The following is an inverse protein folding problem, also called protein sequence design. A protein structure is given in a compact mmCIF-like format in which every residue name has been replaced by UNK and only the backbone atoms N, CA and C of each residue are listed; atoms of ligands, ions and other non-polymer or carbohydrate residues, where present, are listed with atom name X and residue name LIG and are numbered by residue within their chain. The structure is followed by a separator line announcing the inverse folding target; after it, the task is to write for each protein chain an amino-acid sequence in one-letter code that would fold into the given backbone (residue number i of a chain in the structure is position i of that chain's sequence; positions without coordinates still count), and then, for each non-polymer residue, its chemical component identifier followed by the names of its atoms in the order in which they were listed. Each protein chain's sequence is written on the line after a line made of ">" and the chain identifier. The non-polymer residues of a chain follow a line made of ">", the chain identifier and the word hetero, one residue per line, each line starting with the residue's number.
data_IF_862488772380
#
_entry.id   IF_862488772380
#
_cell.length_a   1.000
_cell.length_b   1.000
_cell.length_c   1.000
_cell.angle_alpha   90.00
_cell.angle_beta   90.00
_cell.angle_gamma   90.00
#
_symmetry.space_group_name_H-M   'P 1'
#
loop_
_entity.id
_entity.type
_entity.pdbx_description
1 polymer ?
#
# COMPACT_ATOMS: atom_id res chain seq x y z
N UNK A 1 -0.21 4.26 17.56
CA UNK A 1 -0.56 2.79 17.10
C UNK A 1 0.05 1.95 18.45
N UNK A 2 1.07 1.83 18.51
CA UNK A 2 2.30 1.05 19.77
C UNK A 2 1.71 1.10 20.41
N UNK A 3 1.12 2.56 21.49
CA UNK A 3 1.10 2.40 22.72
C UNK A 3 -0.88 1.33 22.78
N UNK A 4 -1.45 2.02 22.15
CA UNK A 4 -2.93 1.60 22.03
C UNK A 4 -2.63 0.03 22.01
N UNK A 5 -1.56 -0.68 21.39
CA UNK A 5 -1.30 -2.04 21.19
C UNK A 5 -1.27 -2.44 21.64
N UNK A 6 -0.29 -1.81 22.98
CA UNK A 6 0.17 -2.90 24.11
C UNK A 6 -0.77 -2.51 25.38
N UNK A 7 -1.77 -1.57 25.50
CA UNK A 7 -2.59 -1.18 26.18
C UNK A 7 -3.50 -2.77 25.81
N UNK A 8 -3.72 -2.92 24.47
CA UNK A 8 -4.49 -3.76 24.53
C UNK A 8 -4.42 -5.33 24.53
N UNK A 9 -3.00 -5.31 24.32
CA UNK A 9 -2.48 -6.68 24.54
C UNK A 9 -2.66 -6.91 26.28
N UNK A 10 -2.10 -5.77 27.23
CA UNK A 10 -2.21 -6.07 28.33
C UNK A 10 -3.75 -6.22 28.98
N UNK A 11 -4.60 -5.62 28.64
CA UNK A 11 -6.33 -6.17 28.63
C UNK A 11 -6.86 -7.54 28.45
N UNK A 12 -6.17 -8.00 27.86
CA UNK A 12 -5.93 -9.58 27.85
C UNK A 12 -5.78 -10.80 29.03
N UNK A 13 -5.11 -9.89 29.81
CA UNK A 13 -4.66 -10.42 31.61
C UNK A 13 -5.37 -9.35 32.97
N UNK A 14 -5.72 -8.28 32.31
CA UNK A 14 -6.04 -7.38 33.41
C UNK A 14 -7.24 -6.61 32.81
N UNK A 15 -8.02 -6.26 32.70
CA UNK A 15 -9.41 -5.38 32.29
C UNK A 15 -9.37 -4.07 32.75
N UNK A 16 -8.57 -3.25 31.67
CA UNK A 16 -8.28 -1.71 31.65
C UNK A 16 -9.20 -1.19 31.06
N UNK A 17 -9.76 -1.58 30.02
CA UNK A 17 -10.93 -1.11 28.96
C UNK A 17 -12.15 -1.98 29.39
N UNK A 18 -13.68 -1.28 29.01
CA UNK A 18 -14.97 -1.95 29.76
C UNK A 18 -15.68 -2.94 28.44
N UNK A 19 -14.57 -3.12 27.63
CA UNK A 19 -14.67 -3.97 26.44
C UNK A 19 -13.60 -4.90 26.35
N UNK A 20 -13.62 -5.95 25.99
CA UNK A 20 -12.74 -7.03 25.26
C UNK A 20 -11.91 -6.27 24.83
N UNK A 21 -10.29 -6.72 24.62
CA UNK A 21 -9.18 -6.07 23.44
C UNK A 21 -9.74 -6.81 22.03
N UNK A 22 -10.64 -7.28 21.44
CA UNK A 22 -10.76 -7.64 19.96
C UNK A 22 -11.92 -6.79 19.67
N UNK A 23 -12.97 -5.91 20.39
CA UNK A 23 -13.84 -5.10 20.20
C UNK A 23 -13.07 -3.93 19.71
N UNK A 24 -11.60 -3.38 20.06
CA UNK A 24 -10.97 -2.34 19.84
C UNK A 24 -9.90 -2.64 18.93
N UNK A 25 -9.82 -3.68 18.25
CA UNK A 25 -8.85 -3.69 17.28
C UNK A 25 -9.17 -3.44 16.14
N UNK A 26 -10.42 -3.09 15.65
CA UNK A 26 -10.68 -2.33 14.41
C UNK A 26 -10.05 -0.92 14.40
N UNK A 27 -10.25 -0.24 16.03
CA UNK A 27 -9.73 1.66 16.25
C UNK A 27 -8.21 1.14 16.13
N UNK A 28 -7.57 0.12 16.47
CA UNK A 28 -6.02 0.06 16.73
C UNK A 28 -5.51 -0.48 15.25
N UNK A 29 -6.08 -0.99 13.88
CA UNK A 29 -5.73 -1.03 13.07
C UNK A 29 -6.15 0.03 11.93
N UNK A 30 -6.86 1.30 11.67
CA UNK A 30 -7.18 2.10 11.49
C UNK A 30 -6.24 3.07 11.73
N UNK A 31 -5.79 3.08 13.06
CA UNK A 31 -4.82 4.35 13.78
C UNK A 31 -3.64 3.78 13.00
N UNK A 32 -3.08 2.41 12.95
CA UNK A 32 -1.81 1.65 12.28
C UNK A 32 -1.89 1.75 11.00
N UNK A 33 -3.03 1.03 9.90
CA UNK A 33 -3.00 1.78 8.68
C UNK A 33 -3.29 2.59 8.03
N UNK A 34 -4.16 3.74 8.67
CA UNK A 34 -4.40 5.28 8.38
C UNK A 34 -3.67 6.03 8.79
N UNK A 35 -3.58 6.14 10.32
CA UNK A 35 -2.38 7.34 10.95
C UNK A 35 -0.91 6.76 11.08
N UNK A 36 -0.56 5.99 10.65
CA UNK A 36 1.12 5.60 10.66
C UNK A 36 1.68 5.27 9.16
N UNK A 37 0.76 4.24 8.06
CA UNK A 37 1.38 3.61 7.20
C UNK A 37 0.99 4.15 5.99
N UNK A 38 -0.25 4.83 5.42
CA UNK A 38 -0.73 5.57 4.50
C UNK A 38 0.11 7.19 4.77
N UNK A 39 0.25 7.79 5.90
CA UNK A 39 1.03 9.10 6.12
C UNK A 39 2.40 9.09 5.56
N UNK A 40 2.97 7.81 6.47
CA UNK A 40 3.97 7.71 5.53
C UNK A 40 4.16 7.12 4.46
N UNK A 41 3.43 6.42 3.57
CA UNK A 41 3.14 6.30 1.77
C UNK A 41 3.59 7.95 1.56
N UNK A 42 2.07 8.30 1.99
CA UNK A 42 2.10 9.83 1.31
C UNK A 42 2.88 11.05 1.43
N UNK A 43 3.87 10.63 2.51
CA UNK A 43 5.27 11.47 2.68
C UNK A 43 6.06 10.85 2.24
N UNK A 44 6.66 9.68 2.14
CA UNK A 44 8.12 9.62 1.00
C UNK A 44 7.04 9.32 -0.28
N UNK A 45 6.02 9.11 -0.88
CA UNK A 45 5.49 9.05 -2.37
C UNK A 45 5.78 10.79 -2.41
N UNK A 46 5.37 11.50 -2.08
CA UNK A 46 5.13 13.22 -2.12
C UNK A 46 6.63 13.37 -2.67
N UNK A 47 7.95 13.13 -2.29
CA UNK A 47 9.02 13.52 -2.76
C UNK A 47 9.56 11.99 -3.81
N UNK A 48 9.41 11.25 -3.60
CA UNK A 48 10.23 10.35 -4.31
C UNK A 48 9.08 10.25 -5.76
N UNK A 49 8.06 10.11 -5.75
CA UNK A 49 7.28 10.25 -6.73
C UNK A 49 7.64 11.56 -7.79
N UNK A 50 7.98 12.95 -7.97
CA UNK A 50 8.19 13.60 -8.68
C UNK A 50 10.00 13.84 -8.63
N UNK A 51 10.73 13.02 -7.93
CA UNK A 51 11.88 12.46 -7.91
C UNK A 51 12.32 11.61 -9.34
N UNK A 52 11.56 10.42 -9.23
CA UNK A 52 11.73 9.47 -10.00
C UNK A 52 11.29 9.51 -11.53
N UNK A 53 10.45 10.93 -11.87
CA UNK A 53 9.74 11.43 -12.86
C UNK A 53 10.83 12.61 -13.54
N UNK A 54 11.98 12.56 -12.87
CA UNK A 54 12.15 14.00 -13.42
C UNK A 54 11.42 15.64 -13.16
N UNK A 55 10.25 15.41 -12.44
CA UNK A 55 9.38 16.61 -12.43
C UNK A 55 9.67 17.65 -11.20
N UNK A 56 9.74 18.83 -11.57
CA UNK A 56 9.65 20.01 -10.66
C UNK A 56 8.58 20.16 -9.97
N UNK A 57 7.33 19.26 -10.14
CA UNK A 57 6.34 20.11 -10.02
C UNK A 57 6.36 19.77 -8.10
N UNK A 58 5.93 20.93 -7.55
CA UNK A 58 5.64 20.31 -5.80
C UNK A 58 4.58 21.44 -5.47
N UNK A 59 4.06 20.98 -4.23
CA UNK A 59 2.88 21.72 -4.08
C UNK A 59 2.20 21.80 -2.23
N UNK A 60 3.14 22.53 -1.54
CA UNK A 60 3.30 22.28 -0.14
C UNK A 60 1.58 22.12 0.52
N UNK A 61 1.27 23.34 0.19
CA UNK A 61 -0.23 23.17 0.41
C UNK A 61 -1.00 22.40 0.53
N UNK A 62 -1.43 21.88 -0.86
CA UNK A 62 -2.09 20.62 -1.24
C UNK A 62 -1.67 19.29 0.41
N UNK A 63 -0.67 19.13 -0.11
CA UNK A 63 0.07 18.00 0.45
C UNK A 63 -0.35 18.33 2.29
N UNK A 64 -0.62 19.68 2.86
CA UNK A 64 -1.03 20.03 4.56
C UNK A 64 -2.74 19.82 4.20
N UNK A 65 -2.92 19.74 3.15
CA UNK A 65 -4.51 19.74 3.34
C UNK A 65 -4.64 18.07 3.29
N UNK A 66 -3.67 17.63 2.34
CA UNK A 66 -3.92 15.73 2.56
C UNK A 66 -3.90 15.34 3.93
N UNK A 67 -2.69 15.62 4.66
CA UNK A 67 -1.70 15.95 6.03
C UNK A 67 -3.30 15.85 7.14
N UNK A 68 -3.92 17.08 7.02
CA UNK A 68 -4.86 17.67 7.89
C UNK A 68 -6.30 16.82 8.15
N UNK A 69 -6.74 16.63 6.46
CA UNK A 69 -7.36 15.59 6.09
C UNK A 69 -7.90 14.31 6.64
N UNK A 70 -6.55 13.61 6.26
CA UNK A 70 -6.32 12.05 6.94
C UNK A 70 -6.39 12.28 8.54
N UNK A 71 -6.04 13.35 9.26
CA UNK A 71 -5.65 12.99 10.67
C UNK A 71 -6.85 13.53 11.67
N UNK A 72 -7.78 14.59 10.75
CA UNK A 72 -9.28 15.06 11.38
C UNK A 72 -9.98 13.82 10.71
N UNK A 73 -9.93 12.99 9.50
CA UNK A 73 -11.07 11.45 9.69
C UNK A 73 -10.38 10.66 10.67
N UNK A 74 -9.60 10.61 10.89
CA UNK A 74 -8.96 9.19 11.72
C UNK A 74 -9.27 9.99 13.53
N UNK A 75 -9.53 11.47 13.54
CA UNK A 75 -9.87 11.76 14.83
C UNK A 75 -10.82 11.45 14.91
N UNK A 76 -11.81 12.09 14.23
CA UNK A 76 -13.29 11.56 13.69
C UNK A 76 -13.81 9.89 13.79
N UNK A 77 -13.05 9.53 12.86
CA UNK A 77 -13.53 7.84 13.25
C UNK A 77 -13.52 7.54 14.61
N UNK A 78 -12.07 7.58 15.66
CA UNK A 78 -11.93 7.45 17.02
C UNK A 78 -12.97 7.57 17.80
N UNK A 79 -13.41 9.19 17.80
CA UNK A 79 -14.19 9.71 18.27
C UNK A 79 -15.84 9.51 18.33
N UNK A 80 -16.16 8.70 17.32
CA UNK A 80 -17.56 7.96 16.68
C UNK A 80 -17.55 6.42 17.17
N UNK A 81 -16.49 6.17 17.31
CA UNK A 81 -16.08 4.73 17.85
C UNK A 81 -16.28 4.76 19.12
N UNK A 82 -15.75 5.33 19.82
CA UNK A 82 -15.70 5.62 21.20
C UNK A 82 -16.99 5.91 22.26
N UNK A 83 -17.65 6.51 21.10
CA UNK A 83 -19.06 7.19 21.80
C UNK A 83 -19.91 6.17 21.49
N UNK A 84 -19.74 5.22 20.26
CA UNK A 84 -20.74 4.05 19.42
C UNK A 84 -21.73 4.67 18.64
N UNK A 85 -21.20 5.78 18.02
CA UNK A 85 -22.42 6.48 17.05
C UNK A 85 -22.77 5.21 16.60
N UNK A 86 -24.02 5.83 15.58
CA UNK A 86 -24.90 4.94 14.74
C UNK A 86 -23.80 5.27 13.10
N UNK A 87 -23.85 3.86 12.48
CA UNK A 87 -22.83 2.93 11.61
C UNK A 87 -22.79 4.54 10.55
N UNK A 88 -24.01 5.19 10.57
CA UNK A 88 -24.11 6.15 8.96
C UNK A 88 -23.03 6.91 9.39
N UNK A 89 -22.80 7.51 10.03
CA UNK A 89 -22.33 8.28 10.60
C UNK A 89 -20.24 8.33 10.33
N UNK A 90 -20.06 7.30 10.29
CA UNK A 90 -18.61 6.83 9.74
C UNK A 90 -18.42 7.08 8.37
N UNK A 91 -19.33 7.33 7.53
CA UNK A 91 -19.17 8.11 6.08
C UNK A 91 -18.52 9.57 6.34
N UNK A 92 -18.89 10.28 7.22
CA UNK A 92 -18.07 11.44 7.72
C UNK A 92 -16.71 11.22 7.56
N UNK A 93 -15.22 10.18 8.32
CA UNK A 93 -14.16 9.98 8.48
C UNK A 93 -13.74 9.45 7.19
N UNK A 94 -14.75 8.64 6.78
CA UNK A 94 -14.27 8.02 4.97
C UNK A 94 -14.47 9.06 4.03
N UNK A 95 -15.10 10.17 4.03
CA UNK A 95 -15.21 11.15 3.13
C UNK A 95 -14.21 11.95 3.24
N UNK A 96 -13.86 12.40 4.12
CA UNK A 96 -12.24 13.11 4.63
C UNK A 96 -10.78 12.34 4.51
N UNK A 97 -11.09 10.99 4.44
CA UNK A 97 -9.96 10.34 3.94
C UNK A 97 -9.79 10.40 2.44
N UNK A 98 -11.20 10.15 1.64
CA UNK A 98 -11.36 9.75 0.41
C UNK A 98 -10.96 11.04 -0.25
N UNK A 99 -11.29 12.57 0.67
CA UNK A 99 -11.21 13.40 -0.31
C UNK A 99 -9.68 13.65 -0.34
N UNK A 100 -8.42 13.45 0.92
CA UNK A 100 -7.41 13.10 0.97
C UNK A 100 -6.73 12.82 0.28
N UNK A 101 -6.79 11.55 -0.20
CA UNK A 101 -6.46 10.28 -1.44
C UNK A 101 -6.52 11.17 -3.01
N UNK A 102 -8.08 11.73 -3.08
CA UNK A 102 -8.40 11.89 -4.25
C UNK A 102 -7.11 13.16 -4.67
N UNK A 103 -7.14 14.31 -3.72
CA UNK A 103 -5.82 15.52 -3.43
C UNK A 103 -4.55 14.66 -3.72
N UNK A 104 -4.23 13.51 -3.21
CA UNK A 104 -3.01 13.24 -3.49
C UNK A 104 -2.48 12.20 -4.69
N UNK A 105 -3.59 11.88 -5.27
CA UNK A 105 -3.77 11.34 -6.65
C UNK A 105 -3.96 12.68 -7.66
N UNK A 106 -4.14 13.65 -7.52
CA UNK A 106 -4.42 14.69 -8.36
C UNK A 106 -2.89 15.67 -7.98
N UNK A 107 -1.72 15.79 -6.72
CA UNK A 107 -0.89 15.84 -7.08
C UNK A 107 0.38 14.92 -7.54
N UNK A 108 -0.04 13.69 -7.49
CA UNK A 108 0.96 12.45 -8.49
C UNK A 108 0.20 12.99 -10.00
N UNK A 109 -1.12 13.17 -10.60
CA UNK A 109 -1.04 13.37 -11.88
C UNK A 109 -0.67 14.73 -11.93
N UNK A 110 -0.69 15.69 -11.64
CA UNK A 110 0.23 17.11 -12.09
C UNK A 110 2.23 16.63 -12.27
N UNK A 111 2.76 16.35 -10.99
CA UNK A 111 3.80 15.71 -11.17
C UNK A 111 4.34 14.74 -12.61
N UNK A 112 3.48 13.91 -13.17
CA UNK A 112 3.44 13.04 -14.18
C UNK A 112 2.98 13.64 -15.17
N UNK A 113 2.33 14.91 -15.24
CA UNK A 113 2.26 15.71 -16.57
C UNK A 113 3.60 16.43 -16.46
N UNK A 114 3.88 17.28 -15.39
CA UNK A 114 5.39 18.15 -15.67
C UNK A 114 6.46 17.31 -15.79
N UNK A 115 6.62 15.98 -16.12
CA UNK A 115 7.31 15.69 -16.01
C UNK A 115 8.55 15.22 -17.13
N UNK A 116 9.75 15.37 -16.94
CA UNK A 116 10.94 15.52 -18.48
C UNK A 116 10.85 13.90 -18.67
N UNK A 117 10.79 13.11 -17.99
CA UNK A 117 11.26 12.09 -18.23
C UNK A 117 9.91 11.23 -19.18
N UNK A 118 10.14 11.22 -20.31
CA UNK A 118 8.96 10.38 -21.33
C UNK A 118 8.94 8.96 -21.16
N UNK A 119 9.74 8.32 -20.80
CA UNK A 119 9.61 6.63 -20.65
C UNK A 119 9.93 6.80 -19.26
N UNK A 120 8.42 5.99 -18.80
CA UNK A 120 8.13 5.60 -17.28
C UNK A 120 8.77 4.04 -16.98
N UNK A 121 9.86 3.75 -16.29
CA UNK A 121 9.97 2.61 -16.09
C UNK A 121 8.94 1.50 -15.38
N UNK A 122 8.89 0.24 -15.56
CA UNK A 122 7.71 -1.00 -15.15
C UNK A 122 7.61 -1.02 -14.14
N UNK A 123 8.33 -1.05 -13.09
CA UNK A 123 8.59 -0.47 -11.46
C UNK A 123 7.80 0.76 -11.03
N UNK A 124 8.17 1.80 -11.77
CA UNK A 124 7.37 2.97 -11.67
C UNK A 124 5.66 2.41 -11.77
N UNK A 125 5.96 2.07 -13.03
CA UNK A 125 4.30 2.02 -13.33
C UNK A 125 3.49 0.75 -12.11
N UNK A 126 3.90 -0.03 -11.69
CA UNK A 126 3.42 -0.75 -10.68
C UNK A 126 3.11 -0.35 -9.19
N UNK A 127 4.26 0.87 -8.90
CA UNK A 127 3.75 1.74 -7.64
C UNK A 127 2.56 2.85 -7.97
N UNK A 128 2.92 3.34 -9.27
CA UNK A 128 1.53 4.10 -9.72
C UNK A 128 0.17 3.22 -9.72
N UNK A 129 0.06 2.31 -10.34
CA UNK A 129 -0.99 1.52 -10.22
C UNK A 129 -1.47 1.14 -8.75
N UNK A 130 -0.48 1.10 -7.68
CA UNK A 130 -0.88 0.52 -6.15
C UNK A 130 -1.52 1.67 -5.51
N UNK A 131 -0.99 3.20 -6.22
CA UNK A 131 -1.72 4.53 -5.55
C UNK A 131 -3.55 4.40 -6.31
N UNK A 132 -3.57 3.84 -7.27
CA UNK A 132 -4.82 3.74 -7.96
C UNK A 132 -5.80 2.39 -7.42
N UNK A 133 -4.65 1.24 -6.72
CA UNK A 133 -5.51 0.28 -6.08
C UNK A 133 -5.72 0.83 -4.25
N UNK A 134 -5.16 2.31 -3.80
CA UNK A 134 -6.42 2.39 -2.82
C UNK A 134 -7.50 3.04 -2.73
N UNK A 135 -8.01 2.71 -4.19
CA UNK A 135 -9.68 3.07 -4.65
C UNK A 135 -10.39 1.94 -4.07
N UNK A 136 -9.87 0.77 -3.86
CA UNK A 136 -10.78 -0.75 -4.29
C UNK A 136 -10.96 -0.63 -2.67
N UNK A 137 -10.07 -0.84 -1.20
CA UNK A 137 -10.42 -0.77 -0.18
C UNK A 137 -11.50 0.52 0.49
N UNK A 138 -10.99 1.76 -0.06
CA UNK A 138 -12.55 2.65 0.06
C UNK A 138 -13.48 2.47 -0.02
N UNK A 139 -14.15 1.90 -1.70
CA UNK A 139 -14.96 1.65 -2.00
C UNK A 139 -15.29 0.43 -1.47
N UNK A 140 -14.62 -0.60 -1.01
CA UNK A 140 -15.12 -1.90 -0.23
C UNK A 140 -15.68 -1.41 1.02
N UNK A 141 -14.91 -0.71 1.80
CA UNK A 141 -15.26 -0.17 3.02
C UNK A 141 -16.78 1.04 2.93
N UNK A 142 -16.92 1.59 2.19
CA UNK A 142 -18.34 2.38 2.05
C UNK A 142 -19.02 1.18 1.55
N UNK A 143 -19.20 0.20 0.75
CA UNK A 143 -20.02 -0.71 0.77
C UNK A 143 -20.11 -1.38 2.16
N UNK A 144 -19.85 -1.67 2.95
CA UNK A 144 -19.27 -2.16 4.06
C UNK A 144 -19.97 -1.37 4.82
N UNK A 145 -20.05 -0.12 5.20
CA UNK A 145 -20.84 0.79 5.99
C UNK A 145 -22.33 0.96 5.69
N UNK A 146 -22.23 0.47 4.44
CA UNK A 146 -24.13 0.65 3.69
C UNK A 146 -24.47 -0.61 3.82
N UNK A 147 -23.86 -1.42 4.11
CA UNK A 147 -24.50 -3.05 3.96
C UNK A 147 -24.53 -3.01 5.41
N UNK A 148 -23.85 -2.93 6.55
CA UNK A 148 -24.18 -2.84 7.58
C UNK A 148 -25.15 -2.14 8.29
N UNK A 149 -25.49 -0.87 7.39
CA UNK A 149 -26.46 -0.14 7.90
C UNK A 149 -27.97 -0.23 7.42
N UNK A 150 -28.09 -1.17 6.46
CA UNK A 150 -29.21 -1.59 5.87
C UNK A 150 -29.32 -2.81 6.19
N UNK A 151 -28.65 -4.13 5.91
CA UNK A 151 -28.39 -5.46 5.93
C UNK A 151 -28.21 -5.84 7.04
N UNK A 152 -27.01 -5.35 7.74
CA UNK A 152 -26.62 -6.00 9.35
C UNK A 152 -24.43 -6.76 8.31
N UNK A 153 -24.48 -7.29 9.26
CA UNK A 153 -22.94 -7.65 9.35
C UNK A 153 -23.12 -8.46 7.69
N UNK A 154 -21.88 -8.67 7.04
CA UNK A 154 -20.89 -8.90 6.18
C UNK A 154 -19.66 -9.70 6.05
N UNK A 155 -19.28 -10.53 6.47
CA UNK A 155 -18.18 -11.10 6.91
C UNK A 155 -17.36 -11.21 5.92
N UNK A 156 -17.59 -11.53 4.52
CA UNK A 156 -17.31 -11.53 3.72
C UNK A 156 -16.72 -10.24 2.45
N UNK A 157 -17.01 -8.76 2.89
CA UNK A 157 -16.89 -7.50 2.83
C UNK A 157 -16.07 -7.46 3.86
N UNK A 158 -15.86 -7.48 4.86
CA UNK A 158 -14.61 -7.44 6.37
C UNK A 158 -13.52 -7.98 5.39
N UNK A 159 -13.77 -9.56 5.29
CA UNK A 159 -12.28 -10.32 4.78
C UNK A 159 -11.62 -9.37 3.49
N UNK A 160 -12.75 -9.04 2.24
CA UNK A 160 -12.38 -8.49 1.11
C UNK A 160 -11.54 -7.16 1.45
N UNK A 161 -12.04 -6.58 2.25
CA UNK A 161 -11.79 -5.36 2.70
C UNK A 161 -10.17 -5.37 3.00
N UNK A 162 -10.21 -6.35 4.23
CA UNK A 162 -8.49 -6.08 4.96
C UNK A 162 -7.70 -7.06 3.74
N UNK A 163 -8.44 -7.76 3.07
CA UNK A 163 -7.77 -8.33 2.20
C UNK A 163 -6.78 -7.47 0.94
N UNK A 164 -7.72 -6.54 0.44
CA UNK A 164 -7.36 -5.12 -0.51
C UNK A 164 -6.25 -4.41 0.12
N UNK A 165 -6.88 -4.13 1.34
CA UNK A 165 -5.31 -3.62 1.92
C UNK A 165 -4.27 -3.54 2.22
N UNK A 166 -4.08 -4.92 2.52
CA UNK A 166 -2.85 -5.53 2.91
C UNK A 166 -2.36 -6.28 1.40
N UNK A 167 -3.20 -7.06 0.54
CA UNK A 167 -2.24 -7.56 -0.38
C UNK A 167 -2.44 -6.77 -1.82
N UNK A 168 -3.84 -5.86 -1.76
CA UNK A 168 -4.02 -5.20 -3.00
C UNK A 168 -2.85 -3.77 -2.65
N UNK A 169 -3.38 -2.75 -1.93
CA UNK A 169 -2.51 -2.13 -1.76
C UNK A 169 -1.15 -1.76 -1.49
N UNK A 170 -0.70 -2.30 0.13
CA UNK A 170 0.81 -2.08 0.61
C UNK A 170 2.01 -3.09 -0.05
N UNK A 171 0.72 -4.48 -0.61
CA UNK A 171 1.92 -5.72 -1.32
C UNK A 171 2.17 -4.74 -2.29
N UNK A 172 1.33 -4.27 -3.40
CA UNK A 172 1.48 -3.82 -4.38
C UNK A 172 2.93 -2.80 -4.32
N UNK A 173 2.90 -1.82 -3.80
CA UNK A 173 3.66 -0.66 -3.47
C UNK A 173 5.12 -0.79 -3.04
N UNK A 174 5.30 -2.29 -2.01
CA UNK A 174 6.30 -2.79 -1.95
C UNK A 174 7.15 -3.37 -3.01
N UNK A 175 6.37 -4.54 -3.69
CA UNK A 175 6.93 -5.33 -5.10
C UNK A 175 6.95 -4.52 -6.19
N UNK A 176 6.41 -3.37 -6.53
CA UNK A 176 7.56 -1.82 -7.32
C UNK A 176 8.27 -1.15 -6.74
N UNK A 177 8.13 -0.69 -5.24
CA UNK A 177 9.37 -0.20 -4.79
C UNK A 177 10.48 -1.03 -4.73
N UNK A 178 10.46 -2.06 -4.49
CA UNK A 178 11.90 -2.71 -4.13
C UNK A 178 12.22 -3.11 -5.10
N UNK A 179 12.30 -3.15 -6.27
CA UNK A 179 12.96 -3.09 -7.68
C UNK A 179 13.36 -1.97 -8.47
N UNK A 180 12.72 -0.61 -7.83
CA UNK A 180 12.94 0.41 -8.50
C UNK A 180 14.40 0.96 -7.12
N UNK A 181 14.15 0.79 -5.79
CA UNK A 181 15.08 1.48 -5.15
C UNK A 181 16.59 0.05 -4.26
N UNK A 182 16.07 -0.78 -4.43
CA UNK A 182 16.99 -2.19 -4.33
C UNK A 182 18.04 -1.93 -4.74
N UNK A 183 17.93 -2.02 -6.49
CA UNK A 183 18.88 -2.20 -7.07
C UNK A 183 19.93 -0.84 -7.22
N UNK A 184 19.47 0.11 -6.59
CA UNK A 184 19.75 1.64 -6.95
C UNK A 184 20.97 1.21 -5.51
N UNK A 185 20.31 1.12 -4.53
CA UNK A 185 21.30 0.54 -3.15
C UNK A 185 22.38 -0.22 -3.43
N UNK A 186 22.48 -1.63 -4.08
CA UNK A 186 23.44 -2.24 -3.82
C UNK A 186 24.11 -1.52 -4.90
N UNK A 187 23.80 -1.22 -6.58
CA UNK A 187 24.63 -0.46 -7.35
C UNK A 187 25.63 0.47 -6.59
N UNK A 188 24.96 1.11 -5.69
CA UNK A 188 25.68 2.17 -5.46
C UNK A 188 26.89 2.17 -4.35
N UNK A 189 26.28 0.60 -3.33
CA UNK A 189 27.47 -0.22 -2.21
C UNK A 189 28.50 -0.50 -3.56
N UNK A 190 28.69 -1.43 -4.59
CA UNK A 190 29.37 -1.82 -5.42
C UNK A 190 30.14 -1.46 -6.54
N UNK A 191 29.64 -0.17 -7.04
CA UNK A 191 29.98 0.54 -7.95
C UNK A 191 30.45 1.87 -8.13
N UNK A 192 29.64 2.55 -6.74
CA UNK A 192 30.01 3.74 -6.42
C UNK A 192 31.44 4.77 -6.67
N UNK A 193 32.54 4.13 -6.39
CA UNK A 193 33.76 4.34 -6.89
C UNK A 193 34.62 4.30 -7.90
N UNK A 194 33.46 3.14 -8.75
CA UNK A 194 33.96 2.95 -10.22
C UNK A 194 33.46 3.74 -10.99
N UNK A 195 32.40 4.58 -10.73
CA UNK A 195 31.46 5.69 -11.06
C UNK A 195 32.10 6.21 -12.34
N UNK A 196 32.34 6.49 -13.90
CA UNK A 196 32.97 7.37 -14.11
C UNK A 196 34.18 6.90 -14.92
N UNK A 197 34.81 5.52 -14.03
CA UNK A 197 36.35 5.21 -14.61
C UNK A 197 36.35 4.08 -15.41
N UNK A 198 35.01 3.75 -16.04
CA UNK A 198 34.91 2.65 -16.76
C UNK A 198 33.29 2.13 -17.32
N UNK A 199 33.11 0.95 -17.52
CA UNK A 199 31.94 0.70 -18.10
C UNK A 199 31.07 -0.21 -16.45
N UNK A 200 30.35 0.65 -15.85
CA UNK A 200 29.72 -0.15 -15.10
C UNK A 200 28.27 -0.79 -15.66
N UNK A 201 28.08 -1.15 -14.94
CA UNK A 201 26.42 -1.59 -14.96
C UNK A 201 25.28 -1.06 -14.50
N UNK A 202 24.14 -0.58 -15.44
CA UNK A 202 23.10 0.18 -15.11
C UNK A 202 22.21 -0.57 -14.02
N UNK A 203 21.86 0.11 -12.74
CA UNK A 203 20.77 -0.53 -11.68
C UNK A 203 20.07 -1.60 -12.13
N UNK A 204 19.31 -1.41 -13.39
CA UNK A 204 17.96 -2.03 -13.84
C UNK A 204 18.58 -3.35 -14.48
N UNK A 205 20.15 -3.36 -14.77
CA UNK A 205 20.88 -5.09 -15.23
C UNK A 205 21.09 -6.01 -13.92
N UNK A 206 20.53 -5.59 -12.37
CA UNK A 206 21.11 -6.26 -11.34
C UNK A 206 19.73 -7.67 -11.19
N UNK A 207 18.46 -7.10 -11.89
CA UNK A 207 17.35 -8.27 -11.63
C UNK A 207 16.94 -8.63 -13.60
N UNK A 208 16.29 -9.42 -12.93
CA UNK A 208 15.08 -9.75 -14.39
C UNK A 208 14.06 -9.61 -14.38
N UNK A 209 14.32 -8.33 -15.61
CA UNK A 209 12.63 -8.10 -15.99
C UNK A 209 11.77 -8.92 -16.83
N UNK A 210 11.96 -9.85 -17.36
CA UNK A 210 11.27 -10.72 -17.25
C UNK A 210 10.56 -11.92 -16.30
N UNK A 211 11.14 -11.88 -15.37
CA UNK A 211 10.91 -12.55 -13.83
C UNK A 211 10.35 -11.46 -13.19
N UNK A 212 10.72 -10.14 -13.12
CA UNK A 212 9.72 -9.21 -12.84
C UNK A 212 8.27 -9.02 -12.99
N UNK A 213 8.14 -9.20 -14.46
CA UNK A 213 6.66 -8.72 -15.64
C UNK A 213 5.79 -10.07 -15.14
N UNK A 214 6.52 -11.70 -15.07
CA UNK A 214 6.15 -12.57 -14.67
C UNK A 214 5.06 -12.82 -13.26
N UNK A 215 6.33 -12.43 -12.30
CA UNK A 215 5.94 -12.00 -11.06
C UNK A 215 4.73 -10.79 -10.85
N UNK A 216 4.73 -9.67 -11.85
CA UNK A 216 3.58 -8.50 -11.43
C UNK A 216 2.30 -9.09 -11.98
N UNK A 217 2.18 -10.28 -13.13
CA UNK A 217 1.03 -11.20 -13.79
C UNK A 217 0.41 -11.60 -13.02
N UNK A 218 1.14 -12.87 -12.06
CA UNK A 218 0.41 -13.41 -11.68
C UNK A 218 -0.34 -12.95 -10.15
N UNK A 219 0.77 -12.00 -9.82
CA UNK A 219 0.20 -11.23 -8.32
C UNK A 219 -0.81 -10.31 -8.77
N UNK A 220 -1.04 -9.73 -9.84
CA UNK A 220 -2.58 -8.74 -10.05
C UNK A 220 -3.38 -10.41 -10.66
N UNK A 221 -3.00 -11.22 -11.19
CA UNK A 221 -4.39 -12.12 -11.74
C UNK A 221 -4.46 -12.94 -10.64
N UNK A 222 -3.91 -12.96 -9.05
CA UNK A 222 -3.38 -13.88 -8.29
C UNK A 222 -4.67 -12.61 -7.09
N UNK A 223 -4.26 -11.47 -7.23
CA UNK A 223 -4.83 -10.35 -6.28
C UNK A 223 -6.58 -10.36 -6.73
N UNK A 224 -7.09 -10.71 -8.04
CA UNK A 224 -8.31 -10.38 -8.67
C UNK A 224 -9.03 -11.74 -8.43
N UNK A 225 -8.42 -12.36 -8.31
CA UNK A 225 -9.64 -13.91 -8.36
C UNK A 225 -8.92 -14.30 -7.08
N UNK A 226 -8.08 -13.97 -6.41
CA UNK A 226 -8.74 -13.82 -4.19
C UNK A 226 -9.82 -13.19 -3.77
N UNK A 227 -9.88 -11.66 -4.52
CA UNK A 227 -11.38 -11.19 -3.99
C UNK A 227 -12.23 -11.66 -4.98
N UNK A 228 -12.27 -12.15 -5.82
CA UNK A 228 -13.39 -12.61 -6.35
C UNK A 228 -13.85 -13.99 -5.13
N UNK A 229 -12.89 -14.83 -5.18
CA UNK A 229 -13.36 -15.73 -4.49
C UNK A 229 -13.65 -15.52 -3.11
N UNK A 230 -13.64 -15.03 -2.44
CA UNK A 230 -14.26 -13.92 -1.29
C UNK A 230 -15.49 -13.47 -1.25
N UNK A 231 -15.81 -12.81 -2.28
CA UNK A 231 -17.08 -12.17 -2.52
C UNK A 231 -18.14 -13.49 -3.08
N UNK A 232 -17.45 -14.16 -4.13
CA UNK A 232 -18.24 -15.62 -4.00
C UNK A 232 -18.78 -16.59 -3.39
N UNK A 233 -17.50 -16.06 -2.06
CA UNK A 233 -17.10 -17.97 -1.52
C UNK A 233 -16.82 -19.17 -1.67
N UNK A 234 -16.13 -19.39 -3.25
CA UNK A 234 -16.04 -19.99 -4.09
C UNK A 234 -14.43 -20.30 -3.52
N UNK A 235 -14.22 -21.84 -2.63
CA UNK A 235 -13.18 -22.04 -2.19
C UNK A 235 -11.90 -22.62 -3.17
N UNK A 236 -12.62 -23.19 -4.64
CA UNK A 236 -11.67 -23.25 -5.37
C UNK A 236 -10.93 -22.71 -6.34
N UNK A 237 -11.64 -21.15 -6.33
CA UNK A 237 -11.08 -19.81 -6.48
C UNK A 237 -10.31 -18.93 -5.71
N UNK A 238 -10.11 -19.72 -4.65
CA UNK A 238 -8.94 -18.81 -3.73
C UNK A 238 -8.17 -19.97 -3.34
N UNK A 239 -8.18 -20.98 -3.44
CA UNK A 239 -7.00 -22.15 -4.13
C UNK A 239 -6.05 -21.48 -5.07
N UNK A 240 -6.87 -22.04 -6.11
CA UNK A 240 -6.02 -21.23 -7.35
C UNK A 240 -5.83 -19.58 -7.26
N UNK A 241 -6.11 -18.82 -6.72
CA UNK A 241 -5.34 -17.44 -6.21
C UNK A 241 -4.19 -17.50 -5.33
N UNK A 242 -4.67 -18.09 -4.46
CA UNK A 242 -3.48 -18.22 -3.33
C UNK A 242 -2.30 -19.07 -4.03
N UNK A 243 -2.22 -20.24 -4.93
CA UNK A 243 -1.11 -20.76 -5.90
C UNK A 243 -0.61 -19.74 -6.41
N UNK A 244 -1.06 -19.01 -7.49
CA UNK A 244 -0.79 -17.86 -7.84
C UNK A 244 -0.03 -16.56 -7.04
N UNK A 245 -0.30 -16.06 -6.38
CA UNK A 245 -0.05 -15.30 -4.83
C UNK A 245 1.35 -15.51 -4.38
N UNK A 246 1.19 -17.17 -4.33
CA UNK A 246 2.47 -18.32 -3.67
C UNK A 246 3.59 -17.93 -5.11
N UNK A 247 3.63 -18.40 -6.26
CA UNK A 247 4.19 -18.19 -7.23
C UNK A 247 4.42 -17.11 -7.12
N UNK A 248 4.20 -15.80 -7.29
CA UNK A 248 4.41 -14.56 -7.24
C UNK A 248 5.26 -14.22 -6.23
N UNK A 249 5.13 -14.40 -4.75
CA UNK A 249 6.27 -14.38 -3.74
C UNK A 249 7.52 -14.96 -4.20
N UNK A 250 7.36 -16.07 -4.62
CA UNK A 250 9.02 -17.07 -4.71
C UNK A 250 9.43 -16.48 -6.16
N UNK A 251 9.34 -16.12 -7.13
CA UNK A 251 9.56 -15.13 -8.26
C UNK A 251 9.99 -13.84 -7.83
N UNK A 252 9.35 -13.28 -7.15
CA UNK A 252 9.86 -12.21 -5.93
C UNK A 252 11.04 -12.32 -5.62
N UNK A 253 11.02 -13.05 -4.76
CA UNK A 253 12.18 -13.43 -3.91
C UNK A 253 13.04 -13.85 -4.64
N UNK A 254 13.28 -14.75 -5.67
CA UNK A 254 14.02 -15.19 -6.63
C UNK A 254 14.98 -13.48 -6.95
N UNK A 255 14.01 -12.90 -7.44
CA UNK A 255 14.55 -11.96 -8.53
C UNK A 255 15.35 -10.89 -7.38
N UNK A 256 14.55 -10.80 -5.97
CA UNK A 256 15.41 -10.23 -4.94
C UNK A 256 17.32 -11.04 -4.52
N UNK A 257 16.81 -12.16 -4.01
CA UNK A 257 18.32 -12.46 -4.06
C UNK A 257 19.35 -12.41 -5.12
N UNK A 258 19.16 -12.61 -6.26
CA UNK A 258 19.46 -12.09 -7.46
C UNK A 258 20.50 -10.53 -6.97
N UNK A 259 19.60 -9.28 -7.15
CA UNK A 259 20.09 -8.34 -6.33
C UNK A 259 21.16 -8.38 -5.33
N UNK A 260 20.69 -9.02 -4.18
CA UNK A 260 21.07 -9.01 -3.49
C UNK A 260 22.72 -9.65 -3.39
N UNK A 261 22.50 -10.93 -4.17
CA UNK A 261 24.04 -11.97 -4.34
C UNK A 261 24.89 -11.42 -5.74
N UNK A 262 24.45 -9.86 -5.91
CA UNK A 262 25.01 -9.66 -6.90
C UNK A 262 26.56 -9.33 -6.76
N UNK A 263 27.68 -9.61 -7.24
CA UNK A 263 29.04 -9.48 -6.97
C UNK A 263 29.67 -8.85 -8.55
N UNK A 264 30.51 -7.94 -8.22
CA UNK A 264 31.24 -7.08 -9.42
C UNK A 264 31.70 -8.02 -9.97
N UNK A 265 31.89 -7.70 -11.69
CA UNK A 265 32.26 -8.94 -12.40
C UNK A 265 33.91 -8.26 -12.15
N UNK A 266 35.10 -8.90 -12.02
CA UNK A 266 36.02 -9.24 -12.32
C UNK A 266 36.28 -8.21 -13.28
N UNK A 267 36.88 -7.23 -13.65
CA UNK A 267 37.11 -6.52 -15.28
C UNK A 267 38.73 -6.40 -14.83
#
# INVERSE_FOLDING_TARGET
>A
TTVVGLLLVYNFSTPLFAEDSLHYLSLHAHMGIIGWFLLLIIGVGSRLIPMFLISKYTNASLLWWVYILINLGLIAFAFMFLYMLPVYFYLLPVAAVTTALLLFGYYCRQAYRQRLRKQVDEQLKISVLSVLMMALPVILLIIMIISLWVAGENIRLVLAYGFTVFFGWITAIILGMTFKTLPFIIWNKVYHKKAGLGKTPNPKNLFSNRIFTGMAVLYLTGFVLFVTGILLSVVFILQIAALLLLLAAVLYNFNVMKIILHKPAIL
#
